data_IF_836223473530
#
_entry.id   IF_836223473530
#
_cell.length_a   1.000
_cell.length_b   1.000
_cell.length_c   1.000
_cell.angle_alpha   90.00
_cell.angle_beta   90.00
_cell.angle_gamma   90.00
#
_symmetry.space_group_name_H-M   'P 1'
#
loop_
_entity.id
_entity.type
_entity.pdbx_description
1 polymer ?
#
# COMPACT_ATOMS: atom_id res chain seq x y z
N UNK A 1 -1.36 10.21 -0.48
CA UNK A 1 -2.25 10.57 -0.56
C UNK A 1 -2.52 11.53 -1.78
N UNK A 2 -3.91 11.23 -2.56
CA UNK A 2 -4.30 12.16 -2.93
C UNK A 2 -4.72 13.81 -2.29
N UNK A 3 -3.82 14.68 -2.51
CA UNK A 3 -3.75 16.06 -1.89
C UNK A 3 -5.03 16.60 -1.85
N UNK A 4 -5.76 16.19 -2.69
CA UNK A 4 -7.27 16.88 -2.83
C UNK A 4 -8.24 15.89 -2.17
N UNK A 5 -8.41 14.48 -2.21
CA UNK A 5 -9.35 14.02 -1.83
C UNK A 5 -8.74 13.16 -0.52
N UNK A 6 -7.90 13.01 -0.38
CA UNK A 6 -7.40 12.33 0.83
C UNK A 6 -7.50 11.24 0.53
N UNK A 7 -7.46 10.41 -0.61
CA UNK A 7 -7.49 9.07 -0.75
C UNK A 7 -6.32 8.41 -1.08
N UNK A 8 -5.62 7.30 -0.59
CA UNK A 8 -4.83 6.48 -1.20
C UNK A 8 -4.45 6.41 -2.84
N UNK A 9 -3.19 6.70 -2.77
CA UNK A 9 -3.16 6.77 -4.41
C UNK A 9 -2.72 5.13 -4.86
N UNK A 10 -3.52 4.57 -5.59
CA UNK A 10 -2.50 3.84 -6.33
C UNK A 10 -1.46 3.91 -6.95
N UNK A 11 -0.56 2.90 -6.93
CA UNK A 11 1.13 2.84 -7.13
C UNK A 11 1.63 3.64 -5.73
N UNK A 12 0.97 4.29 -4.79
CA UNK A 12 2.24 5.13 -3.98
C UNK A 12 1.97 4.13 -2.90
N UNK A 13 2.93 4.87 -1.91
CA UNK A 13 2.86 4.17 -0.79
C UNK A 13 1.90 3.56 0.00
N UNK A 14 0.64 3.99 0.20
CA UNK A 14 -0.32 3.79 0.91
C UNK A 14 -1.11 3.07 0.11
N UNK A 15 -1.07 2.08 -1.39
CA UNK A 15 -1.71 1.50 -2.16
C UNK A 15 -2.24 0.42 -1.31
N UNK A 16 -3.66 0.41 -1.53
CA UNK A 16 -5.09 -0.48 -0.79
C UNK A 16 -4.31 -2.24 -1.46
N UNK A 17 -3.69 -2.58 -2.29
CA UNK A 17 -2.82 -3.62 -2.26
C UNK A 17 -1.95 -4.09 -1.74
N UNK A 18 -0.91 -3.27 -0.40
CA UNK A 18 -0.05 -3.45 -0.15
C UNK A 18 -0.69 -3.30 1.50
N UNK A 19 -1.82 -2.84 1.74
CA UNK A 19 -2.55 -3.41 3.21
C UNK A 19 -3.42 -2.25 2.99
N UNK A 20 -3.58 -2.18 4.04
CA UNK A 20 -5.09 -1.40 4.91
C UNK A 20 -4.70 -1.13 5.89
N UNK A 21 -4.79 0.53 6.20
CA UNK A 21 -4.80 1.08 7.89
C UNK A 21 -6.20 1.54 8.42
N UNK A 22 -6.94 1.61 7.44
CA UNK A 22 -8.25 1.79 7.85
C UNK A 22 -9.16 0.38 7.88
N UNK A 23 -9.97 0.56 9.18
CA UNK A 23 -10.77 -0.83 9.59
C UNK A 23 -12.05 -1.20 8.73
N UNK A 24 -12.45 0.13 7.90
CA UNK A 24 -13.42 0.73 6.68
C UNK A 24 -13.26 0.09 5.44
N UNK A 25 -11.39 -0.56 4.90
CA UNK A 25 -11.22 -0.21 3.94
C UNK A 25 -10.11 -1.65 4.02
N UNK A 26 -10.86 -3.06 3.20
CA UNK A 26 -10.14 -4.33 3.04
C UNK A 26 -8.98 -4.06 1.77
N UNK A 27 -7.98 -4.70 2.53
CA UNK A 27 -6.79 -5.10 1.54
C UNK A 27 -7.32 -5.51 -0.17
N UNK A 28 -6.73 -4.94 -0.86
CA UNK A 28 -7.03 -4.99 -2.63
C UNK A 28 -6.52 -6.69 -2.79
N UNK A 29 -5.65 -7.29 -1.78
CA UNK A 29 -4.57 -8.24 -2.07
C UNK A 29 -5.55 -9.47 -1.72
N UNK A 30 -5.21 -9.37 -0.66
CA UNK A 30 -5.76 -10.62 0.50
C UNK A 30 -7.35 -10.40 0.54
N UNK A 31 -8.05 -9.12 0.69
CA UNK A 31 -9.51 -9.18 0.96
C UNK A 31 -9.82 -9.04 2.39
N UNK A 32 -8.41 -9.22 3.02
CA UNK A 32 -8.71 -9.28 4.82
C UNK A 32 -8.76 -7.94 5.25
N UNK A 33 -8.72 -7.68 6.94
CA UNK A 33 -9.43 -6.37 7.22
C UNK A 33 -7.81 -5.95 7.51
N UNK A 34 -7.67 -4.56 8.55
CA UNK A 34 -6.49 -4.32 9.26
C UNK A 34 -5.94 -5.27 10.07
N UNK A 35 -6.46 -5.60 10.88
CA UNK A 35 -6.39 -6.79 11.60
C UNK A 35 -5.37 -8.13 11.35
N UNK A 36 -6.14 -8.30 9.97
CA UNK A 36 -5.60 -9.74 10.33
C UNK A 36 -4.95 -9.80 8.50
N UNK A 37 -4.87 -8.58 7.73
CA UNK A 37 -3.77 -8.40 7.02
C UNK A 37 -2.57 -8.38 7.02
N UNK A 38 -1.36 -9.65 6.69
CA UNK A 38 -0.03 -9.09 7.11
C UNK A 38 0.36 -8.09 6.74
N UNK A 39 0.01 -7.19 5.64
CA UNK A 39 1.26 -6.35 4.70
C UNK A 39 1.20 -7.00 3.74
N UNK A 40 1.50 -6.65 2.31
CA UNK A 40 2.22 -6.81 1.39
C UNK A 40 3.26 -6.30 1.02
N UNK A 41 4.55 -6.49 0.47
CA UNK A 41 5.79 -6.65 0.10
C UNK A 41 5.46 -5.42 -1.12
N UNK A 42 6.14 -4.20 -0.97
CA UNK A 42 5.93 -3.56 -2.17
C UNK A 42 7.57 -3.80 -2.58
N UNK A 43 7.81 -2.72 -3.83
CA UNK A 43 9.69 -2.60 -4.28
C UNK A 43 9.85 -1.54 -4.84
N UNK A 44 10.83 -0.84 -5.18
CA UNK A 44 10.87 0.36 -5.84
C UNK A 44 11.92 -0.03 -7.14
N UNK A 45 11.72 0.10 -7.93
CA UNK A 45 12.87 0.24 -9.12
C UNK A 45 13.84 1.08 -8.70
N UNK A 46 14.70 1.29 -8.76
CA UNK A 46 15.83 1.93 -8.78
C UNK A 46 15.93 2.36 -10.11
N UNK A 47 16.35 3.43 -10.47
CA UNK A 47 17.09 4.16 -11.66
C UNK A 47 18.79 3.94 -11.55
N UNK A 48 19.01 3.42 -10.66
CA UNK A 48 20.56 3.14 -10.55
C UNK A 48 20.88 2.14 -9.55
N UNK A 49 21.84 1.16 -9.79
CA UNK A 49 22.42 0.66 -8.91
C UNK A 49 22.76 0.77 -7.54
N UNK A 50 22.67 0.46 -6.73
CA UNK A 50 23.06 0.59 -5.34
C UNK A 50 23.40 -0.51 -4.34
N UNK A 51 24.56 -0.27 -3.80
CA UNK A 51 25.42 -1.35 -2.93
C UNK A 51 24.87 -0.73 -1.77
N UNK A 52 24.82 -2.00 -0.46
CA UNK A 52 24.73 -1.62 0.94
C UNK A 52 25.40 -1.71 1.19
#
# INVERSE_FOLDING_TARGET
MDETTHKPKMGGLMDPRMGTLDSNVKCQTCGEGMSECPGHFGHIELARPVFH
#
